data_IF_469379748551
#
_entry.id   IF_469379748551
#
_cell.length_a   1.000
_cell.length_b   1.000
_cell.length_c   1.000
_cell.angle_alpha   90.00
_cell.angle_beta   90.00
_cell.angle_gamma   90.00
#
_symmetry.space_group_name_H-M   'P 1'
#
loop_
_entity.id
_entity.type
_entity.pdbx_description
1 polymer ?
#
# COMPACT_ATOMS: atom_id res chain seq x y z
N UNK A 1 -2.50 -6.45 -31.70
CA UNK A 1 -3.37 -5.44 -30.69
C UNK A 1 -2.68 -5.15 -29.72
N UNK A 2 -1.90 -3.91 -29.26
CA UNK A 2 -0.89 -3.72 -27.76
C UNK A 2 -1.89 -3.31 -27.36
N UNK A 3 -2.29 -4.02 -25.75
CA UNK A 3 -2.76 -3.48 -24.96
C UNK A 3 -2.81 -1.95 -24.67
N UNK A 4 -3.65 -1.46 -24.45
CA UNK A 4 -3.46 0.20 -24.41
C UNK A 4 -3.21 0.11 -22.85
N UNK A 5 -2.24 0.80 -22.99
CA UNK A 5 -1.42 0.91 -21.20
C UNK A 5 -2.31 1.16 -20.21
N UNK A 6 -3.19 -0.16 -19.79
CA UNK A 6 -4.28 0.35 -18.76
C UNK A 6 -3.59 0.69 -17.44
N UNK A 7 -2.63 1.08 -17.01
CA UNK A 7 -2.30 1.64 -16.12
C UNK A 7 -3.11 2.72 -15.41
N UNK A 8 -3.87 2.45 -14.26
CA UNK A 8 -4.14 3.85 -13.74
C UNK A 8 -3.80 5.30 -13.53
N UNK A 9 -4.29 6.27 -14.62
CA UNK A 9 -3.77 7.55 -14.34
C UNK A 9 -4.00 8.00 -13.52
N UNK A 10 -3.13 9.14 -12.90
CA UNK A 10 -2.60 9.94 -11.72
C UNK A 10 -3.47 10.90 -11.96
N UNK A 11 -4.43 11.69 -10.97
CA UNK A 11 -4.62 12.32 -11.11
C UNK A 11 -4.93 13.77 -9.97
N UNK A 12 -4.55 12.94 -8.62
CA UNK A 12 -4.44 13.77 -7.57
C UNK A 12 -3.20 13.23 -6.85
N UNK A 13 -2.74 14.04 -5.74
CA UNK A 13 -1.67 13.40 -4.87
C UNK A 13 -1.44 14.22 -3.51
N UNK A 14 -1.49 14.04 -2.58
CA UNK A 14 -1.25 15.08 -1.31
C UNK A 14 -0.71 13.56 -0.69
N UNK A 15 0.79 14.48 0.24
CA UNK A 15 1.89 14.68 0.86
C UNK A 15 0.86 14.62 2.35
N UNK A 16 1.10 13.92 3.29
CA UNK A 16 0.43 14.30 4.86
C UNK A 16 1.51 13.91 5.77
N UNK A 17 1.76 14.25 6.85
CA UNK A 17 2.88 14.33 7.94
C UNK A 17 2.42 13.48 8.74
N UNK A 18 3.02 12.78 9.05
CA UNK A 18 2.45 11.95 10.36
C UNK A 18 3.87 12.03 11.21
N UNK A 19 3.01 11.84 12.74
CA UNK A 19 3.96 11.55 14.07
C UNK A 19 5.27 10.83 13.70
N UNK A 20 6.98 10.82 14.39
CA UNK A 20 7.41 10.12 14.35
C UNK A 20 8.03 9.93 12.84
N UNK A 21 8.10 11.01 12.02
CA UNK A 21 8.92 11.05 10.16
C UNK A 21 8.03 10.72 9.92
N UNK A 22 7.09 10.25 9.35
CA UNK A 22 6.43 8.88 8.48
C UNK A 22 5.98 10.45 7.80
N UNK A 23 5.58 10.00 6.45
CA UNK A 23 4.58 10.27 5.42
C UNK A 23 3.46 9.62 5.02
N UNK A 24 2.44 10.11 4.70
CA UNK A 24 1.22 9.32 4.49
C UNK A 24 1.22 9.73 3.03
N UNK A 25 1.31 9.25 1.86
CA UNK A 25 1.16 9.75 0.49
C UNK A 25 -0.41 9.29 0.07
N UNK A 26 -1.37 9.93 -0.57
CA UNK A 26 -2.55 9.36 -0.55
C UNK A 26 -2.42 9.83 -2.41
N UNK A 27 -2.75 8.77 -3.50
CA UNK A 27 -2.84 9.11 -4.68
C UNK A 27 -4.44 8.51 -5.40
N UNK A 28 -5.24 9.65 -6.19
CA UNK A 28 -5.92 9.30 -6.35
C UNK A 28 -5.90 9.20 -7.81
N UNK A 29 -6.66 8.02 -8.58
CA UNK A 29 -6.53 7.82 -9.84
C UNK A 29 -8.06 8.17 -10.74
N UNK A 30 -7.65 8.19 -12.12
CA UNK A 30 -9.17 8.95 -13.12
C UNK A 30 -10.11 7.66 -13.02
N UNK A 31 -9.77 6.43 -12.45
CA UNK A 31 -10.78 5.39 -12.56
C UNK A 31 -11.30 5.32 -10.72
N UNK A 32 -11.22 6.68 -10.12
CA UNK A 32 -11.40 6.50 -8.97
C UNK A 32 -11.04 6.16 -7.55
N UNK A 33 -10.19 4.93 -8.18
CA UNK A 33 -9.20 4.13 -7.21
C UNK A 33 -8.65 5.10 -6.50
N UNK A 34 -8.28 4.62 -5.07
CA UNK A 34 -7.06 5.64 -4.36
C UNK A 34 -5.84 4.41 -4.11
N UNK A 35 -4.44 5.08 -3.93
CA UNK A 35 -3.56 4.47 -3.67
C UNK A 35 -3.16 5.34 -2.01
N UNK A 36 -2.77 4.46 -0.79
CA UNK A 36 -2.20 4.77 0.50
C UNK A 36 -1.14 4.11 0.21
N UNK A 37 -0.14 5.40 0.07
CA UNK A 37 1.81 4.78 0.57
C UNK A 37 2.35 5.11 1.86
N UNK A 38 3.01 4.53 2.62
CA UNK A 38 3.52 5.57 4.04
C UNK A 38 4.74 4.95 3.47
N UNK A 39 5.51 6.37 3.45
CA UNK A 39 7.15 6.85 3.63
C UNK A 39 7.55 6.21 5.03
N UNK A 40 8.13 5.25 5.08
CA UNK A 40 9.14 4.86 6.61
C UNK A 40 10.46 3.97 6.19
N UNK A 41 10.88 3.25 7.12
CA UNK A 41 11.88 2.24 6.95
C UNK A 41 11.80 0.89 7.36
N UNK A 42 10.02 1.06 7.55
CA UNK A 42 9.85 -0.14 7.80
C UNK A 42 8.08 -0.74 7.27
N UNK A 43 8.09 -2.28 6.88
CA UNK A 43 6.88 -2.57 6.02
C UNK A 43 5.59 -1.89 7.08
N UNK A 44 4.65 -1.47 6.04
CA UNK A 44 3.57 -1.37 6.79
C UNK A 44 2.02 -2.88 6.39
N UNK A 45 1.24 -3.16 7.30
CA UNK A 45 0.51 -4.21 7.18
C UNK A 45 -1.16 -3.69 7.32
N UNK A 46 -2.34 -4.27 6.53
CA UNK A 46 -3.37 -4.21 6.69
C UNK A 46 -3.67 -5.07 8.03
N UNK A 47 -4.75 -4.08 9.24
CA UNK A 47 -5.20 -4.66 10.60
C UNK A 47 -6.47 -4.82 10.58
N UNK A 48 -7.26 -4.11 9.90
CA UNK A 48 -8.76 -4.04 9.44
C UNK A 48 -9.42 -3.40 7.94
N UNK A 49 -10.03 -3.61 7.46
CA UNK A 49 -10.95 -3.62 6.30
C UNK A 49 -12.78 -3.61 6.96
N UNK A 50 -13.19 -2.17 6.73
CA UNK A 50 -14.56 -2.24 7.91
C UNK A 50 -15.23 -0.75 6.57
N UNK A 51 -16.52 -1.00 7.29
CA UNK A 51 -17.50 -0.10 6.29
C UNK A 51 -17.94 0.68 7.49
N UNK A 52 -17.93 1.97 8.00
CA UNK A 52 -18.51 2.45 9.20
C UNK A 52 -19.15 4.38 8.80
N UNK A 53 -20.41 3.94 9.36
CA UNK A 53 -20.90 5.15 8.62
C UNK A 53 -20.83 5.79 7.42
N UNK A 54 -21.15 4.72 6.10
CA UNK A 54 -21.36 5.11 4.88
C UNK A 54 -19.77 5.64 4.12
N UNK A 55 -18.70 5.47 5.48
CA UNK A 55 -17.08 5.26 4.89
C UNK A 55 -16.17 3.77 4.87
N UNK A 56 -15.31 3.77 4.19
CA UNK A 56 -14.67 2.73 4.20
C UNK A 56 -13.20 3.25 4.82
N UNK A 57 -13.42 2.20 5.80
CA UNK A 57 -12.21 2.29 6.96
C UNK A 57 -10.77 1.46 6.61
N UNK A 58 -9.68 2.13 6.37
CA UNK A 58 -8.70 0.90 6.27
C UNK A 58 -8.01 0.92 7.47
N UNK A 59 -7.27 0.53 8.25
CA UNK A 59 -6.33 0.34 9.45
C UNK A 59 -5.25 -0.14 8.64
N UNK A 60 -3.98 0.47 8.58
CA UNK A 60 -2.72 0.09 8.60
C UNK A 60 -1.71 0.07 9.95
N UNK A 61 -0.91 -0.69 10.07
CA UNK A 61 0.33 -0.57 11.32
C UNK A 61 1.26 -1.21 11.09
N UNK A 62 2.45 -0.49 11.38
CA UNK A 62 3.96 -1.18 11.15
C UNK A 62 3.72 -2.32 11.89
N UNK A 63 4.12 -3.55 10.62
CA UNK A 63 4.98 -4.52 10.91
C UNK A 63 6.17 -4.68 11.83
N UNK A 64 5.67 -5.22 13.34
CA UNK A 64 6.86 -5.40 13.80
C UNK A 64 7.43 -6.74 13.07
N UNK A 65 9.02 -6.96 13.22
CA UNK A 65 9.63 -7.96 12.72
C UNK A 65 9.18 -8.90 13.63
N UNK A 66 9.18 -10.17 13.25
CA UNK A 66 8.71 -11.25 14.00
C UNK A 66 6.91 -11.41 14.03
N UNK A 67 6.07 -10.52 13.07
CA UNK A 67 4.72 -10.89 13.32
C UNK A 67 4.31 -11.03 11.73
N UNK A 68 3.41 -12.14 12.16
CA UNK A 68 2.72 -13.59 10.77
C UNK A 68 2.50 -12.75 9.21
N UNK A 69 2.39 -10.87 9.23
CA UNK A 69 2.52 -10.37 8.47
C UNK A 69 4.09 -9.72 7.90
N UNK A 70 5.18 -9.70 8.46
CA UNK A 70 6.25 -9.80 7.58
C UNK A 70 6.80 -11.08 7.59
N UNK A 71 6.12 -12.32 7.27
CA UNK A 71 6.32 -13.45 6.91
C UNK A 71 5.29 -13.26 5.52
N UNK A 72 3.77 -13.03 5.41
CA UNK A 72 3.64 -13.38 4.56
C UNK A 72 4.25 -12.16 3.16
N UNK A 73 4.61 -10.55 3.45
CA UNK A 73 5.53 -10.19 2.49
C UNK A 73 6.79 -10.38 2.15
N UNK A 74 7.45 -11.22 3.51
CA UNK A 74 8.48 -11.39 2.61
C UNK A 74 8.34 -13.11 1.57
N UNK A 75 7.08 -13.99 2.27
CA UNK A 75 7.13 -15.09 0.91
C UNK A 75 6.60 -14.15 -0.21
N UNK A 76 5.51 -13.23 -0.54
CA UNK A 76 5.02 -12.23 -1.52
C UNK A 76 6.21 -12.16 -2.25
N UNK A 77 6.98 -11.20 -1.92
CA UNK A 77 8.11 -10.64 -2.67
C UNK A 77 9.71 -11.27 -2.36
N UNK A 78 9.59 -12.45 -1.87
CA UNK A 78 10.84 -13.40 -2.13
C UNK A 78 10.59 -14.52 -3.47
N UNK A 79 9.20 -14.92 -3.12
CA UNK A 79 9.00 -15.53 -4.42
C UNK A 79 9.56 -14.81 -6.38
N UNK A 80 9.66 -13.76 -6.25
CA UNK A 80 10.18 -13.02 -7.49
C UNK A 80 11.65 -12.77 -7.65
N UNK A 81 11.84 -13.46 -6.79
CA UNK A 81 13.60 -12.84 -7.07
C UNK A 81 14.08 -14.83 -7.24
N UNK A 82 13.36 -15.43 -7.92
CA UNK A 82 13.76 -17.21 -7.90
C UNK A 82 13.84 -17.63 -9.30
N UNK A 83 13.48 -17.14 -10.44
CA UNK A 83 13.60 -17.62 -11.64
C UNK A 83 14.56 -17.06 -12.49
N UNK A 84 15.69 -16.94 -12.67
CA UNK A 84 16.91 -17.67 -14.12
C UNK A 84 18.11 -17.26 -13.74
N UNK A 85 18.71 -17.80 -15.26
CA UNK A 85 18.61 -19.02 -15.34
C UNK A 85 19.56 -20.63 -14.63
#
# INVERSE_FOLDING_TARGET
MAAADERPREVGKQDVPLSGGRTLRVTEYANGSIRIAVKTGSPYVITSLEQIDDEAVLKISPGREGSSAHKNWVHDHSADDGERP
#
